data_IF_844889267252
#
_entry.id   IF_844889267252
#
_cell.length_a   1.000
_cell.length_b   1.000
_cell.length_c   1.000
_cell.angle_alpha   90.00
_cell.angle_beta   90.00
_cell.angle_gamma   90.00
#
_symmetry.space_group_name_H-M   'P 1'
#
loop_
_entity.id
_entity.type
_entity.pdbx_description
1 polymer ?
#
# COMPACT_ATOMS: atom_id res chain seq x y z
N UNK A 1 -0.82 6.68 10.99
CA UNK A 1 -0.41 7.32 9.66
C UNK A 1 -0.43 9.01 10.18
N UNK A 2 -0.85 9.40 10.66
CA UNK A 2 -1.61 10.91 9.94
C UNK A 2 -1.12 12.56 11.35
N UNK A 3 -0.29 12.14 11.77
CA UNK A 3 0.42 13.49 12.81
C UNK A 3 1.43 13.90 13.47
N UNK A 4 2.46 12.84 12.95
CA UNK A 4 3.67 12.90 13.39
C UNK A 4 4.94 13.40 12.53
N UNK A 5 5.99 13.98 12.82
CA UNK A 5 7.33 14.37 12.25
C UNK A 5 7.13 13.59 10.88
N UNK A 6 7.95 13.96 9.53
CA UNK A 6 7.90 12.72 8.24
C UNK A 6 8.78 11.74 8.97
N UNK A 7 9.97 11.48 9.86
CA UNK A 7 10.73 10.54 9.82
C UNK A 7 10.09 9.44 10.95
N UNK A 8 8.48 9.71 11.80
CA UNK A 8 8.23 9.23 12.11
C UNK A 8 6.99 8.10 11.10
N UNK A 9 6.61 8.57 10.64
CA UNK A 9 5.66 8.36 9.27
C UNK A 9 6.76 7.59 8.84
N UNK A 10 7.44 7.83 8.23
CA UNK A 10 8.58 6.71 7.51
C UNK A 10 8.89 5.58 8.24
N UNK A 11 9.15 5.45 9.74
CA UNK A 11 9.94 4.32 10.31
C UNK A 11 8.43 3.49 10.63
N UNK A 12 7.37 4.20 10.70
CA UNK A 12 6.04 3.25 10.97
C UNK A 12 5.74 2.66 9.83
N UNK A 13 5.57 2.90 8.91
CA UNK A 13 5.49 2.63 6.86
C UNK A 13 6.54 1.40 6.76
N UNK A 14 7.96 1.86 7.34
CA UNK A 14 8.88 0.57 7.06
C UNK A 14 8.85 -0.60 7.91
N UNK A 15 8.64 -0.08 9.21
CA UNK A 15 8.34 -1.44 10.56
C UNK A 15 7.33 -2.10 9.91
N UNK A 16 5.68 -1.28 9.39
CA UNK A 16 4.41 -2.09 9.07
C UNK A 16 4.99 -3.08 7.77
N UNK A 17 6.10 -2.40 6.74
CA UNK A 17 5.81 -3.08 5.84
C UNK A 17 6.53 -4.92 5.80
N UNK A 18 7.79 -4.55 7.03
CA UNK A 18 8.54 -5.92 7.39
C UNK A 18 7.42 -6.75 8.29
N UNK A 19 6.14 -6.29 9.15
CA UNK A 19 5.84 -7.05 9.56
C UNK A 19 4.83 -8.11 8.61
N UNK A 20 4.35 -6.87 7.65
CA UNK A 20 3.19 -7.02 6.81
C UNK A 20 4.16 -8.30 5.80
N UNK A 21 5.57 -8.33 4.95
CA UNK A 21 6.20 -9.46 4.71
C UNK A 21 6.04 -10.70 5.33
N UNK A 22 5.95 -10.87 7.07
CA UNK A 22 5.95 -12.31 7.72
C UNK A 22 4.55 -12.84 8.13
N UNK A 23 3.33 -12.13 7.24
CA UNK A 23 2.02 -11.93 7.80
C UNK A 23 1.38 -12.53 6.66
N UNK A 24 1.86 -13.29 5.50
CA UNK A 24 1.23 -13.39 4.52
C UNK A 24 -0.23 -14.90 4.67
N UNK A 25 -1.35 -13.53 4.07
CA UNK A 25 -2.77 -14.53 4.34
C UNK A 25 -3.48 -14.51 5.96
N UNK A 26 -2.87 -13.75 6.86
CA UNK A 26 -3.30 -13.33 8.48
C UNK A 26 -4.10 -12.71 8.52
N UNK A 27 -4.32 -11.68 7.92
CA UNK A 27 -5.46 -10.30 8.33
C UNK A 27 -7.00 -10.97 7.31
N UNK A 28 -7.66 -10.36 8.61
CA UNK A 28 -9.29 -10.93 7.73
C UNK A 28 -9.38 -9.86 7.37
N UNK A 29 -10.78 -9.23 6.73
CA UNK A 29 -11.27 -8.19 6.47
C UNK A 29 -11.37 -6.94 6.79
N UNK A 30 -12.02 -6.76 8.47
CA UNK A 30 -11.82 -6.25 9.18
C UNK A 30 -11.10 -5.03 9.10
N UNK A 31 -9.43 -5.57 9.28
CA UNK A 31 -7.95 -5.06 9.42
C UNK A 31 -7.48 -4.88 7.95
N UNK A 32 -8.07 -5.21 6.85
CA UNK A 32 -7.60 -4.75 5.94
C UNK A 32 -8.58 -3.75 5.19
N UNK A 33 -9.84 -3.47 5.51
CA UNK A 33 -10.79 -2.59 5.48
C UNK A 33 -10.14 -0.70 6.72
N UNK A 34 -9.68 -1.23 7.69
CA UNK A 34 -9.04 -0.20 8.50
C UNK A 34 -7.64 0.36 8.20
N UNK A 35 -6.48 -0.51 7.39
CA UNK A 35 -5.30 -0.35 7.30
C UNK A 35 -5.06 0.33 5.90
N UNK A 36 -6.00 0.30 4.84
CA UNK A 36 -5.69 0.27 3.59
C UNK A 36 -5.53 2.00 3.22
N UNK A 37 -7.05 2.87 4.06
CA UNK A 37 -6.63 3.92 3.63
C UNK A 37 -5.47 4.60 4.17
N UNK A 38 -5.25 4.22 5.18
CA UNK A 38 -4.20 5.13 6.46
C UNK A 38 -2.66 4.58 5.18
N UNK A 39 -2.44 3.53 4.54
CA UNK A 39 -1.29 2.99 3.75
C UNK A 39 -1.53 3.96 3.02
N UNK A 40 -2.68 3.94 1.86
CA UNK A 40 -2.48 4.62 0.32
C UNK A 40 -2.46 6.12 0.99
N UNK A 41 -2.81 6.64 1.98
CA UNK A 41 -2.82 8.25 1.91
C UNK A 41 -1.19 8.70 2.54
N UNK A 42 -0.57 7.94 2.45
CA UNK A 42 1.32 8.02 2.62
C UNK A 42 1.45 7.85 1.15
N UNK A 43 1.13 7.61 0.05
CA UNK A 43 1.50 7.47 -1.14
C UNK A 43 1.64 8.83 -1.33
N UNK A 44 0.62 10.20 -0.89
CA UNK A 44 0.51 11.64 -0.87
C UNK A 44 1.63 12.21 0.02
N UNK A 45 2.50 11.75 0.47
CA UNK A 45 3.18 12.49 1.00
C UNK A 45 4.55 13.30 1.17
N UNK A 46 4.53 14.40 0.89
CA UNK A 46 5.08 14.71 0.56
C UNK A 46 7.04 14.61 0.67
N UNK A 47 7.17 13.99 1.75
CA UNK A 47 8.14 13.36 1.69
C UNK A 47 8.93 11.96 0.66
N UNK A 48 9.18 11.72 0.18
CA UNK A 48 9.75 11.24 -0.56
C UNK A 48 10.32 9.85 -0.09
N UNK A 49 10.85 9.92 1.09
CA UNK A 49 11.18 8.35 1.79
C UNK A 49 9.77 7.94 2.23
N UNK A 50 8.91 8.57 2.26
CA UNK A 50 7.47 7.84 3.47
C UNK A 50 6.79 7.53 1.92
N UNK A 51 7.01 8.06 0.74
CA UNK A 51 5.91 7.26 -0.27
C UNK A 51 6.78 6.33 -1.04
N UNK A 52 7.53 6.16 -0.88
CA UNK A 52 8.80 4.53 -1.25
C UNK A 52 8.41 3.54 -0.01
N UNK A 53 8.32 4.42 1.05
CA UNK A 53 7.86 2.91 2.30
C UNK A 53 6.68 2.58 1.99
N UNK A 54 5.30 3.83 1.72
CA UNK A 54 4.17 3.13 1.55
C UNK A 54 4.17 2.55 0.43
N UNK A 55 4.90 2.27 -1.15
CA UNK A 55 5.03 1.53 -1.73
C UNK A 55 5.11 -0.02 -1.16
N UNK A 56 6.19 0.17 -0.31
CA UNK A 56 6.54 -1.22 -0.18
C UNK A 56 5.66 -2.05 1.02
N UNK A 57 5.22 -0.85 1.61
CA UNK A 57 4.42 -1.54 2.70
C UNK A 57 2.77 -2.00 1.91
N UNK A 58 2.82 -1.23 1.27
CA UNK A 58 1.25 -1.60 0.01
C UNK A 58 1.26 -2.86 -0.50
N UNK A 59 2.43 -3.20 -1.39
CA UNK A 59 2.87 -4.37 -1.98
C UNK A 59 3.18 -5.67 -0.98
N UNK A 60 3.60 -5.78 0.17
CA UNK A 60 3.37 -6.67 1.23
C UNK A 60 1.76 -6.94 1.66
N UNK A 61 1.13 -5.22 2.00
CA UNK A 61 0.28 -5.62 2.75
C UNK A 61 -1.21 -6.41 1.63
N UNK A 62 -0.87 -6.46 0.78
CA UNK A 62 -1.79 -7.02 -0.25
C UNK A 62 -2.08 -8.54 -0.52
N UNK A 63 -0.86 -8.84 0.34
CA UNK A 63 -0.65 -10.11 0.53
C UNK A 63 -1.03 -10.97 1.78
N UNK A 64 -1.36 -9.90 2.88
CA UNK A 64 -1.67 -10.34 3.89
C UNK A 64 -2.53 -11.20 4.44
N UNK A 65 -3.94 -11.13 3.18
CA UNK A 65 -4.93 -11.18 3.64
C UNK A 65 -5.52 -12.53 2.60
N UNK A 66 -6.53 -13.16 2.69
CA UNK A 66 -6.68 -13.64 1.41
C UNK A 66 -7.54 -12.83 0.30
N UNK A 67 -7.60 -13.26 -0.98
CA UNK A 67 -8.11 -12.36 -1.83
C UNK A 67 -9.28 -11.66 -1.98
N UNK A 68 -10.50 -12.43 -1.51
CA UNK A 68 -11.97 -12.29 -1.05
C UNK A 68 -12.22 -10.96 0.45
N UNK A 69 -11.03 -11.00 1.10
CA UNK A 69 -10.66 -9.98 2.08
C UNK A 69 -10.71 -8.89 1.57
N UNK A 70 -10.18 -8.26 0.02
CA UNK A 70 -9.74 -6.98 -0.45
C UNK A 70 -11.00 -6.54 -1.32
N UNK A 71 -12.18 -7.92 -1.77
CA UNK A 71 -12.48 -7.50 -2.74
C UNK A 71 -13.96 -6.50 -2.48
N UNK A 72 -14.61 -5.49 -3.99
CA UNK A 72 -15.28 -4.40 -3.61
C UNK A 72 -14.33 -3.00 -3.53
N UNK A 73 -14.65 -1.91 -2.94
CA UNK A 73 -14.52 -1.04 -2.76
C UNK A 73 -12.78 -0.94 -2.36
N UNK A 74 -12.49 -1.39 -1.57
CA UNK A 74 -10.60 -1.44 -1.13
C UNK A 74 -9.78 -1.28 -2.02
N UNK A 75 -9.70 -2.78 -3.02
CA UNK A 75 -8.96 -2.97 -4.29
C UNK A 75 -8.98 -1.97 -5.05
N UNK A 76 -10.14 -1.89 -5.37
CA UNK A 76 -10.76 -0.48 -6.48
C UNK A 76 -10.53 0.61 -6.30
N UNK A 77 -10.04 0.93 -5.49
CA UNK A 77 -9.73 2.23 -4.63
C UNK A 77 -8.56 2.47 -4.52
N UNK A 78 -7.37 1.29 -4.05
CA UNK A 78 -5.98 0.88 -4.07
C UNK A 78 -5.59 1.26 -5.41
N UNK A 79 -6.08 0.15 -6.23
CA UNK A 79 -5.77 0.86 -8.07
C UNK A 79 -5.96 2.02 -8.81
N UNK A 80 -7.23 2.53 -8.33
CA UNK A 80 -7.28 4.26 -8.76
C UNK A 80 -6.38 4.84 -8.35
N UNK A 81 -6.12 4.92 -6.72
CA UNK A 81 -4.57 5.60 -6.29
C UNK A 81 -3.72 5.26 -6.88
N UNK A 82 -3.23 4.40 -6.70
CA UNK A 82 -1.66 3.58 -7.75
C UNK A 82 -2.14 4.18 -9.11
N UNK A 83 -3.07 4.60 -10.16
CA UNK A 83 -2.89 5.07 -11.45
C UNK A 83 -2.66 6.46 -11.23
N UNK A 84 -3.48 7.32 -10.11
CA UNK A 84 -2.86 8.41 -10.02
C UNK A 84 -1.24 8.83 -9.85
N UNK A 85 -0.81 7.66 -9.31
CA UNK A 85 0.43 8.00 -8.65
C UNK A 85 1.57 7.71 -9.95
N UNK A 86 1.40 6.98 -10.84
CA UNK A 86 2.11 6.30 -12.24
C UNK A 86 2.76 8.01 -13.27
N UNK A 87 1.55 8.56 -12.29
CA UNK A 87 1.83 10.09 -13.18
C UNK A 87 3.10 11.24 -13.22
N UNK A 88 3.53 10.28 -11.54
CA UNK A 88 5.10 11.19 -10.98
C UNK A 88 5.79 11.54 -11.80
N UNK A 89 6.16 12.30 -11.66
CA UNK A 89 7.89 12.66 -12.37
C UNK A 89 8.66 12.33 -11.97
N UNK A 90 8.84 11.42 -11.06
CA UNK A 90 10.21 10.58 -10.35
C UNK A 90 10.41 8.94 -11.22
N UNK A 91 10.61 8.54 -12.14
CA UNK A 91 10.91 7.24 -12.68
C UNK A 91 11.14 6.24 -11.43
N UNK A 92 11.89 6.43 -10.32
CA UNK A 92 12.52 5.58 -9.40
C UNK A 92 11.05 5.19 -8.78
N UNK A 93 10.34 6.03 -8.42
CA UNK A 93 8.70 5.84 -7.71
C UNK A 93 7.41 5.85 -9.12
N UNK A 94 7.43 5.52 -9.94
CA UNK A 94 6.86 5.63 -11.33
C UNK A 94 6.99 3.85 -11.06
N UNK A 95 8.46 3.09 -10.74
CA UNK A 95 8.94 1.76 -10.79
C UNK A 95 8.46 1.20 -9.47
N UNK A 96 8.46 1.97 -8.59
CA UNK A 96 7.69 1.63 -7.00
C UNK A 96 6.16 1.26 -7.17
N UNK A 97 6.15 2.19 -7.32
CA UNK A 97 3.99 2.21 -7.98
C UNK A 97 3.59 1.16 -8.91
N UNK A 98 4.40 1.19 -9.88
CA UNK A 98 3.66 0.07 -10.96
C UNK A 98 4.42 -1.39 -10.27
N UNK A 99 5.52 -1.82 -9.83
CA UNK A 99 4.97 -3.02 -8.85
C UNK A 99 4.05 -3.44 -7.72
N UNK A 100 3.67 -2.35 -6.81
CA UNK A 100 2.67 -2.52 -6.29
C UNK A 100 1.20 -3.02 -7.41
N UNK A 101 0.73 -1.45 -8.38
CA UNK A 101 -0.07 -1.85 -9.08
C UNK A 101 -0.23 -3.27 -10.03
N UNK A 102 0.53 -4.09 -10.25
CA UNK A 102 0.58 -5.48 -10.77
C UNK A 102 0.38 -6.25 -9.52
N UNK A 103 0.64 -6.13 -8.64
CA UNK A 103 0.32 -6.93 -7.44
C UNK A 103 -1.08 -6.87 -7.10
N UNK A 104 -1.63 -5.69 -7.00
CA UNK A 104 -2.72 -5.36 -6.98
C UNK A 104 -3.64 -5.70 -7.78
N UNK A 105 -3.46 -5.38 -9.26
CA UNK A 105 -3.97 -6.17 -10.11
C UNK A 105 -4.30 -7.92 -10.52
N UNK A 106 -3.31 -8.56 -9.89
CA UNK A 106 -3.16 -10.23 -9.56
C UNK A 106 -4.37 -10.45 -8.55
N UNK A 107 -4.21 -9.56 -7.57
CA UNK A 107 -5.32 -9.80 -6.80
C UNK A 107 -6.40 -9.67 -7.39
N UNK A 108 -6.59 -8.50 -8.17
CA UNK A 108 -8.39 -8.27 -8.51
C UNK A 108 -8.73 -9.18 -9.39
N UNK A 109 -7.73 -9.73 -10.16
CA UNK A 109 -8.40 -11.15 -11.05
C UNK A 109 -9.05 -12.37 -10.55
N UNK A 110 -7.93 -12.50 -8.87
CA UNK A 110 -8.39 -13.23 -8.39
C UNK A 110 -9.83 -13.94 -7.29
N UNK A 111 -10.55 -12.49 -7.32
CA UNK A 111 -11.58 -11.99 -6.20
C UNK A 111 -12.68 -12.06 -6.97
#
# INVERSE_FOLDING_TARGET
LGDDDDSTRELICSSLALIFEMLPGALGEEAVHQLYPDIVRCLDDSNENVRFAACRTLRHFLKTAQPENFKGTAINYIIEQLFVHMDDPDPDFQTATMEVLVVAIELDLDV
#
